data_IF_583675725578
#
_entry.id   IF_583675725578
#
_cell.length_a   1.000
_cell.length_b   1.000
_cell.length_c   1.000
_cell.angle_alpha   90.00
_cell.angle_beta   90.00
_cell.angle_gamma   90.00
#
_symmetry.space_group_name_H-M   'P 1'
#
loop_
_entity.id
_entity.type
_entity.pdbx_description
1 polymer ?
#
# COMPACT_ATOMS: atom_id res chain seq x y z
N UNK A 1 53.91 -30.53 -9.68
CA UNK A 1 54.52 -29.35 -9.09
C UNK A 1 53.48 -28.17 -9.05
N UNK A 2 52.83 -28.34 -7.55
CA UNK A 2 51.73 -27.22 -7.17
C UNK A 2 52.00 -26.10 -7.81
N UNK A 3 51.54 -25.05 -8.03
CA UNK A 3 50.87 -23.50 -7.58
C UNK A 3 49.20 -23.22 -7.92
N UNK A 4 49.08 -23.20 -6.85
CA UNK A 4 48.62 -21.92 -5.75
C UNK A 4 48.27 -20.39 -6.39
N UNK A 5 47.21 -20.26 -6.03
CA UNK A 5 46.89 -18.69 -6.13
C UNK A 5 45.27 -18.80 -4.77
N UNK A 6 46.06 -17.98 -4.13
CA UNK A 6 45.80 -17.17 -2.63
C UNK A 6 44.53 -16.38 -3.21
N UNK A 7 43.43 -16.64 -2.26
CA UNK A 7 42.33 -15.71 -2.43
C UNK A 7 42.91 -14.10 -1.68
N UNK A 8 42.52 -13.24 -1.58
CA UNK A 8 42.47 -11.64 -1.46
C UNK A 8 41.19 -11.08 -1.48
N UNK A 9 40.51 -11.04 -0.02
CA UNK A 9 39.29 -10.92 0.29
C UNK A 9 39.77 -9.20 0.60
N UNK A 10 38.73 -8.00 -0.21
CA UNK A 10 38.36 -6.92 0.05
C UNK A 10 37.49 -6.89 0.91
N UNK A 11 37.85 -6.30 2.32
CA UNK A 11 36.47 -5.68 3.21
C UNK A 11 35.96 -4.46 2.81
N UNK A 12 35.32 -4.53 2.53
CA UNK A 12 33.80 -3.44 1.83
C UNK A 12 33.49 -2.37 3.30
N UNK A 13 33.59 -1.59 3.94
CA UNK A 13 33.45 -0.77 5.29
C UNK A 13 31.55 -0.54 4.67
N UNK A 14 30.60 -0.89 5.46
CA UNK A 14 29.22 -0.87 5.06
C UNK A 14 28.78 0.10 6.20
N UNK A 15 28.81 1.87 5.91
CA UNK A 15 28.40 3.11 6.52
C UNK A 15 26.79 2.81 6.13
N UNK A 16 26.08 2.46 7.22
CA UNK A 16 24.96 2.66 7.46
C UNK A 16 23.87 3.74 7.96
N UNK A 17 23.96 4.34 6.33
CA UNK A 17 23.14 6.12 6.62
C UNK A 17 21.37 5.64 7.01
N UNK A 18 21.13 6.06 8.36
CA UNK A 18 19.68 5.66 8.71
C UNK A 18 19.28 7.43 8.25
N UNK A 19 17.86 7.06 7.50
CA UNK A 19 17.30 7.62 7.49
C UNK A 19 15.69 7.18 7.99
N UNK A 20 15.00 8.67 8.12
CA UNK A 20 14.10 8.36 9.21
C UNK A 20 12.70 8.52 8.32
N UNK A 21 11.69 8.16 8.61
CA UNK A 21 10.54 8.13 7.93
C UNK A 21 9.56 8.75 8.65
N UNK A 22 9.30 9.94 9.05
CA UNK A 22 8.35 11.13 9.61
C UNK A 22 7.09 10.24 9.60
N UNK A 23 6.49 9.99 10.88
CA UNK A 23 5.49 9.32 11.20
C UNK A 23 4.16 10.34 11.39
N UNK A 24 3.58 11.07 11.52
CA UNK A 24 2.27 11.55 11.03
C UNK A 24 0.99 11.48 11.02
N UNK A 25 0.08 11.35 12.00
CA UNK A 25 -1.24 10.76 12.04
C UNK A 25 -2.18 12.62 12.08
N UNK A 26 -3.36 12.32 10.98
CA UNK A 26 -4.05 13.41 10.76
C UNK A 26 -4.81 13.83 12.29
N UNK A 27 -5.15 15.24 12.24
CA UNK A 27 -5.88 15.82 13.13
C UNK A 27 -7.24 15.50 12.84
N UNK A 28 -8.26 15.39 13.76
CA UNK A 28 -9.68 15.35 13.59
C UNK A 28 -10.41 17.04 13.20
N UNK A 29 -10.99 16.95 12.07
CA UNK A 29 -11.46 18.38 11.50
C UNK A 29 -13.32 17.91 12.31
N UNK A 30 -13.69 18.88 13.23
CA UNK A 30 -15.19 18.77 13.79
C UNK A 30 -15.87 19.70 12.91
N UNK A 31 -17.45 19.30 12.37
CA UNK A 31 -18.07 20.08 11.25
C UNK A 31 -18.85 20.80 12.32
N UNK A 32 -19.02 21.86 11.75
CA UNK A 32 -20.04 23.14 12.38
C UNK A 32 -21.09 23.37 11.69
N UNK A 33 -22.04 22.84 11.74
CA UNK A 33 -24.03 23.19 10.93
C UNK A 33 -23.90 24.67 11.59
N UNK A 34 -24.26 26.04 10.89
CA UNK A 34 -24.72 27.31 11.04
C UNK A 34 -26.44 27.17 11.51
N UNK A 35 -26.98 27.65 12.58
CA UNK A 35 -27.78 28.79 12.40
C UNK A 35 -28.18 29.19 13.52
N UNK A 36 -27.94 30.90 13.09
CA UNK A 36 -28.48 31.90 14.13
C UNK A 36 -29.08 31.98 15.60
N UNK A 37 -28.41 32.81 16.06
CA UNK A 37 -29.15 34.24 16.75
C UNK A 37 -28.16 35.09 17.52
N UNK A 38 -28.69 36.43 17.67
CA UNK A 38 -27.75 37.23 18.06
C UNK A 38 -27.82 37.68 19.80
N UNK A 39 -27.67 39.01 20.48
CA UNK A 39 -26.42 38.34 21.69
C UNK A 39 -27.22 39.28 23.01
N UNK A 40 -26.02 38.52 24.16
CA UNK A 40 -25.44 39.98 25.04
C UNK A 40 -24.40 38.78 26.53
N UNK A 41 -23.77 39.49 26.51
CA UNK A 41 -23.31 39.26 28.17
C UNK A 41 -21.94 38.88 28.92
N UNK A 42 -20.88 39.66 28.79
CA UNK A 42 -20.15 39.05 29.90
C UNK A 42 -19.60 38.79 30.58
N UNK A 43 -18.10 39.17 31.17
CA UNK A 43 -17.06 38.80 32.13
C UNK A 43 -16.28 37.48 32.55
N UNK A 44 -15.25 37.51 32.11
CA UNK A 44 -13.95 37.71 33.05
C UNK A 44 -13.93 35.77 34.20
N UNK A 45 -12.61 35.77 33.91
CA UNK A 45 -11.09 36.19 34.37
C UNK A 45 -10.08 34.44 34.30
N UNK A 46 -9.34 34.54 34.30
CA UNK A 46 -8.25 33.58 35.11
C UNK A 46 -7.67 32.57 34.23
N UNK A 47 -6.35 31.83 34.28
CA UNK A 47 -5.14 32.78 33.97
C UNK A 47 -3.93 31.61 33.31
N UNK A 48 -3.12 32.22 32.86
CA UNK A 48 -2.02 31.64 32.04
C UNK A 48 -0.57 32.07 31.75
N UNK A 49 0.56 31.15 32.10
CA UNK A 49 1.75 31.66 31.93
C UNK A 49 2.21 29.98 31.99
N UNK A 50 3.32 29.82 30.90
CA UNK A 50 3.67 30.25 29.40
C UNK A 50 4.45 29.19 28.80
N UNK A 51 4.48 29.17 27.49
CA UNK A 51 5.29 28.87 27.12
C UNK A 51 5.31 29.18 25.20
N UNK A 52 6.26 30.68 25.00
CA UNK A 52 5.77 31.44 23.65
C UNK A 52 6.64 30.43 22.38
N UNK A 53 6.24 30.39 21.70
CA UNK A 53 6.40 29.41 20.36
C UNK A 53 5.72 30.53 19.37
N UNK A 54 6.34 31.87 18.57
CA UNK A 54 5.55 32.36 17.38
C UNK A 54 5.52 31.59 16.32
N UNK A 55 3.92 31.29 16.48
CA UNK A 55 3.89 30.82 14.86
C UNK A 55 3.14 31.78 13.55
N UNK A 56 4.36 31.99 12.89
CA UNK A 56 3.72 33.17 11.42
C UNK A 56 2.82 32.27 11.02
N UNK A 57 1.74 32.39 10.59
CA UNK A 57 0.88 31.68 9.59
C UNK A 57 1.46 31.44 8.42
N UNK A 58 1.42 30.89 7.31
CA UNK A 58 1.38 30.91 5.33
C UNK A 58 0.17 29.85 5.29
N UNK A 59 -1.13 30.33 5.03
CA UNK A 59 -1.97 29.96 4.41
C UNK A 59 -1.70 30.17 2.91
N UNK A 60 -1.24 29.25 1.98
CA UNK A 60 -1.30 29.77 0.41
C UNK A 60 -1.85 29.03 -0.43
N UNK A 61 -3.27 29.67 -0.49
CA UNK A 61 -3.47 29.88 -2.06
C UNK A 61 -2.62 29.41 -2.89
N UNK A 62 -2.92 29.12 -4.03
CA UNK A 62 -2.49 28.82 -5.50
C UNK A 62 -1.67 29.99 -5.96
N UNK A 63 -0.19 30.13 -6.33
CA UNK A 63 0.68 31.36 -6.86
C UNK A 63 2.15 30.27 -6.39
N UNK A 64 2.56 30.76 -8.03
CA UNK A 64 3.54 31.10 -8.52
C UNK A 64 4.79 29.25 -8.20
N UNK A 65 4.68 28.46 -9.35
CA UNK A 65 5.78 27.97 -9.51
C UNK A 65 6.76 28.08 -9.84
N UNK A 66 7.74 29.23 -9.33
CA UNK A 66 8.77 29.91 -9.59
C UNK A 66 10.16 29.45 -8.69
N UNK A 67 11.16 29.21 -9.08
CA UNK A 67 12.53 29.08 -8.40
C UNK A 67 12.66 27.75 -7.16
N UNK A 68 13.06 26.13 -8.17
CA UNK A 68 14.13 25.85 -7.14
C UNK A 68 15.48 26.28 -7.48
N UNK A 69 16.00 26.74 -6.08
CA UNK A 69 17.69 26.73 -6.45
C UNK A 69 18.21 25.49 -7.00
N UNK A 70 19.26 25.53 -8.09
CA UNK A 70 19.91 24.77 -8.61
C UNK A 70 21.78 24.76 -7.64
N UNK A 71 21.47 23.93 -7.24
CA UNK A 71 22.90 23.67 -6.79
C UNK A 71 23.71 23.03 -7.72
N UNK A 72 24.98 23.56 -8.19
CA UNK A 72 25.36 23.63 -9.33
C UNK A 72 26.34 22.28 -8.95
N UNK A 73 26.47 21.04 -10.36
CA UNK A 73 27.55 21.19 -10.99
C UNK A 73 26.92 21.33 -12.49
N UNK A 74 27.98 22.44 -12.86
CA UNK A 74 27.70 22.37 -14.56
C UNK A 74 27.92 21.42 -15.33
N UNK A 75 27.29 20.83 -15.63
CA UNK A 75 27.79 19.65 -17.01
C UNK A 75 27.02 20.36 -17.91
N UNK A 76 27.37 21.01 -18.46
CA UNK A 76 27.35 21.73 -19.87
C UNK A 76 27.14 21.05 -20.93
N UNK A 77 25.94 20.30 -20.89
CA UNK A 77 25.67 19.29 -22.57
C UNK A 77 24.20 19.48 -22.46
N UNK A 78 23.56 20.31 -22.79
CA UNK A 78 22.37 20.92 -24.01
C UNK A 78 23.05 19.93 -25.00
N UNK A 79 22.70 18.70 -24.94
CA UNK A 79 22.36 17.78 -26.36
C UNK A 79 21.62 18.39 -26.91
N UNK A 80 22.21 18.96 -28.66
CA UNK A 80 20.60 19.42 -29.59
C UNK A 80 19.84 18.82 -29.39
N UNK A 81 18.57 19.00 -29.65
CA UNK A 81 17.20 18.60 -30.01
C UNK A 81 17.03 18.26 -31.52
N UNK A 82 17.26 17.12 -31.66
CA UNK A 82 16.47 16.81 -32.89
C UNK A 82 15.62 17.91 -33.82
N UNK A 83 15.50 18.34 -34.96
CA UNK A 83 14.53 18.77 -35.64
C UNK A 83 13.38 18.76 -35.03
N UNK A 84 12.88 16.85 -35.18
CA UNK A 84 11.89 16.32 -34.54
C UNK A 84 11.06 16.36 -33.42
N UNK A 85 12.46 16.06 -32.57
CA UNK A 85 12.18 16.54 -31.28
C UNK A 85 11.83 18.04 -31.08
N UNK A 86 12.61 18.91 -31.26
CA UNK A 86 11.80 20.71 -31.25
C UNK A 86 10.32 20.83 -31.67
N UNK A 87 10.15 19.88 -33.10
CA UNK A 87 9.00 20.06 -33.71
C UNK A 87 7.95 19.69 -32.45
N UNK A 88 8.16 18.59 -31.91
CA UNK A 88 7.19 17.85 -31.26
C UNK A 88 6.86 18.47 -29.81
N UNK A 89 7.97 19.28 -29.26
CA UNK A 89 7.80 20.31 -27.94
C UNK A 89 7.18 21.31 -28.64
N UNK A 90 7.38 22.00 -29.77
CA UNK A 90 6.44 22.90 -29.70
C UNK A 90 4.98 22.59 -30.08
N UNK A 91 4.84 21.43 -30.38
CA UNK A 91 3.40 20.92 -30.31
C UNK A 91 2.90 20.57 -29.22
N UNK A 92 3.49 20.21 -28.27
CA UNK A 92 2.88 19.74 -26.74
C UNK A 92 2.96 21.22 -25.63
N UNK A 93 3.96 22.41 -26.03
CA UNK A 93 3.45 23.59 -25.20
C UNK A 93 2.17 24.20 -25.87
N UNK A 94 2.22 24.11 -27.47
CA UNK A 94 0.85 24.70 -27.94
C UNK A 94 -0.59 24.49 -27.44
N UNK A 95 -0.53 22.97 -27.09
CA UNK A 95 -1.37 21.97 -26.45
C UNK A 95 -1.14 20.92 -25.60
N UNK A 96 -0.96 21.51 -24.33
CA UNK A 96 -0.32 20.17 -23.03
C UNK A 96 -1.35 19.13 -23.29
N UNK A 97 -2.51 18.92 -23.72
CA UNK A 97 -3.97 18.58 -23.78
C UNK A 97 -3.43 17.20 -24.52
N UNK A 98 -2.63 17.53 -25.51
CA UNK A 98 -2.60 16.59 -26.86
C UNK A 98 -1.66 15.07 -26.31
N UNK A 99 -2.32 14.44 -25.60
CA UNK A 99 -1.80 12.78 -25.07
C UNK A 99 -1.11 12.70 -26.33
N UNK A 100 -1.67 12.11 -27.69
CA UNK A 100 -1.01 11.72 -29.00
C UNK A 100 0.59 12.73 -29.36
N UNK A 101 0.64 13.40 -29.20
CA UNK A 101 1.76 14.88 -29.23
C UNK A 101 3.06 14.23 -27.98
N UNK A 102 2.36 14.19 -27.01
CA UNK A 102 3.22 13.72 -25.83
C UNK A 102 3.82 12.32 -26.22
N UNK A 103 2.68 11.21 -26.57
CA UNK A 103 2.97 9.96 -26.92
C UNK A 103 4.17 9.78 -27.86
N UNK A 104 4.25 10.60 -28.85
CA UNK A 104 4.85 10.22 -30.18
C UNK A 104 6.58 11.47 -29.30
N UNK A 105 6.32 12.46 -28.61
CA UNK A 105 7.54 13.11 -28.15
C UNK A 105 8.58 12.23 -27.63
N UNK A 106 7.66 11.48 -26.13
CA UNK A 106 8.16 10.64 -25.68
C UNK A 106 9.12 9.68 -26.59
N UNK A 107 8.51 8.79 -27.43
CA UNK A 107 8.46 7.68 -28.26
C UNK A 107 10.28 8.44 -29.52
N UNK A 108 10.13 9.51 -29.52
CA UNK A 108 11.16 9.89 -30.16
C UNK A 108 12.10 10.36 -29.49
N UNK A 109 12.30 10.56 -28.12
CA UNK A 109 13.20 11.11 -27.28
C UNK A 109 13.86 9.87 -26.35
N UNK A 110 13.31 8.70 -26.65
CA UNK A 110 13.75 7.32 -25.99
C UNK A 110 14.58 6.92 -26.84
N UNK A 111 14.40 6.61 -28.33
CA UNK A 111 14.85 6.40 -29.81
C UNK A 111 16.34 7.23 -29.36
N UNK A 112 16.41 8.67 -29.39
CA UNK A 112 17.54 9.35 -29.54
C UNK A 112 18.09 9.63 -28.26
N UNK A 113 18.00 9.32 -27.44
CA UNK A 113 18.73 9.52 -25.68
C UNK A 113 19.53 8.46 -25.38
N UNK A 114 19.65 7.62 -26.38
CA UNK A 114 20.72 6.25 -26.28
C UNK A 114 21.55 6.37 -24.82
N UNK A 115 21.96 7.38 -24.40
CA UNK A 115 22.29 7.15 -22.66
C UNK A 115 21.92 8.63 -21.76
N UNK A 116 21.43 9.34 -22.34
CA UNK A 116 20.87 10.98 -22.15
C UNK A 116 19.77 10.75 -21.21
N UNK A 117 19.94 10.61 -20.11
CA UNK A 117 18.82 10.49 -18.63
C UNK A 117 18.17 11.90 -18.77
N UNK A 118 19.06 12.81 -18.57
CA UNK A 118 18.27 14.44 -18.63
C UNK A 118 17.37 14.57 -19.61
N UNK A 119 17.29 14.05 -20.74
CA UNK A 119 16.66 14.18 -21.78
C UNK A 119 15.17 13.32 -21.55
N UNK A 120 15.50 12.39 -20.50
CA UNK A 120 14.50 11.23 -20.49
C UNK A 120 13.67 12.19 -19.30
N UNK A 121 14.38 12.83 -18.41
CA UNK A 121 13.37 13.37 -16.97
C UNK A 121 13.04 14.43 -17.69
N UNK A 122 13.34 15.83 -18.42
CA UNK A 122 12.64 16.14 -18.86
C UNK A 122 11.29 16.06 -19.19
N UNK A 123 11.20 14.90 -20.25
CA UNK A 123 10.36 14.49 -21.52
C UNK A 123 8.98 14.01 -20.10
N UNK A 124 9.73 12.93 -19.40
CA UNK A 124 8.75 12.33 -18.42
C UNK A 124 8.21 13.55 -17.70
N UNK A 125 8.90 13.97 -16.91
CA UNK A 125 8.70 14.67 -15.83
C UNK A 125 7.69 16.28 -16.35
N UNK A 126 7.33 16.45 -17.50
CA UNK A 126 6.16 17.58 -18.51
C UNK A 126 5.64 16.69 -18.29
N UNK A 127 5.67 15.43 -19.07
CA UNK A 127 4.15 14.87 -19.36
C UNK A 127 3.52 14.25 -18.42
N UNK A 128 3.98 14.12 -17.26
CA UNK A 128 3.63 13.38 -15.66
C UNK A 128 2.99 14.42 -14.92
N UNK A 129 3.28 16.04 -15.32
CA UNK A 129 2.60 17.32 -14.92
C UNK A 129 1.32 16.94 -15.42
N UNK A 130 0.83 16.51 -16.54
CA UNK A 130 0.23 17.15 -17.06
C UNK A 130 -0.94 15.78 -17.16
N UNK A 131 -0.46 14.43 -17.38
CA UNK A 131 -0.83 13.25 -17.19
C UNK A 131 -0.64 12.66 -15.95
N UNK A 132 -0.93 13.21 -14.73
CA UNK A 132 -0.48 12.24 -13.90
C UNK A 132 -1.05 10.60 -13.52
N UNK A 133 -2.23 10.30 -13.95
CA UNK A 133 -2.41 9.48 -13.88
C UNK A 133 -2.18 7.83 -14.60
N UNK A 134 -1.86 8.10 -15.56
CA UNK A 134 -0.48 7.50 -16.43
C UNK A 134 0.27 6.31 -15.62
N UNK A 135 -0.18 5.77 -14.89
CA UNK A 135 1.28 4.49 -13.75
C UNK A 135 2.08 4.19 -14.86
N UNK A 136 1.54 3.41 -15.99
CA UNK A 136 2.50 2.77 -17.41
C UNK A 136 3.80 3.58 -17.48
N UNK A 137 3.47 5.10 -17.51
CA UNK A 137 4.44 5.80 -17.88
C UNK A 137 5.66 6.30 -16.85
N UNK A 138 4.81 6.58 -15.34
CA UNK A 138 5.70 6.00 -14.10
C UNK A 138 6.40 5.47 -14.06
N UNK A 139 6.08 3.98 -14.14
CA UNK A 139 7.10 2.70 -14.77
C UNK A 139 7.75 2.56 -15.42
N UNK A 140 7.76 3.33 -16.67
CA UNK A 140 8.58 3.45 -17.57
C UNK A 140 9.43 4.29 -17.37
N UNK A 141 9.16 5.18 -16.72
CA UNK A 141 10.59 6.38 -16.16
C UNK A 141 11.36 6.09 -15.34
N UNK A 142 10.60 5.03 -14.11
CA UNK A 142 11.71 4.23 -13.05
C UNK A 142 12.54 3.39 -13.88
N UNK A 143 12.25 2.83 -15.08
CA UNK A 143 13.13 1.69 -15.32
C UNK A 143 14.09 2.47 -16.18
N UNK A 144 13.96 3.67 -16.54
CA UNK A 144 14.67 4.14 -17.34
C UNK A 144 15.74 5.11 -16.30
N UNK A 145 15.70 5.08 -15.06
CA UNK A 145 16.23 5.66 -14.26
C UNK A 145 17.33 4.18 -13.21
N UNK A 146 16.65 3.17 -13.56
CA UNK A 146 16.95 2.06 -13.13
C UNK A 146 18.51 1.56 -13.88
N UNK A 147 18.26 1.78 -15.11
CA UNK A 147 19.35 1.72 -16.53
C UNK A 147 20.14 2.98 -16.41
N UNK A 148 20.06 3.67 -16.15
CA UNK A 148 20.85 5.28 -16.25
C UNK A 148 21.40 5.96 -15.61
N UNK A 149 20.94 5.82 -14.18
CA UNK A 149 21.14 6.95 -13.35
C UNK A 149 21.70 5.91 -12.15
N UNK A 150 20.27 5.26 -11.26
CA UNK A 150 20.67 4.27 -10.16
C UNK A 150 19.52 4.17 -9.09
N UNK A 151 19.76 3.44 -8.06
CA UNK A 151 18.49 3.06 -7.30
C UNK A 151 17.83 4.11 -6.73
N UNK A 152 18.61 5.27 -6.45
CA UNK A 152 17.99 6.29 -5.77
C UNK A 152 17.36 7.28 -6.35
N UNK A 153 17.09 7.48 -7.38
CA UNK A 153 16.34 8.11 -8.33
C UNK A 153 15.11 7.24 -9.19
N UNK A 154 15.00 6.24 -8.95
CA UNK A 154 14.15 5.06 -9.19
C UNK A 154 13.28 5.30 -7.77
N UNK A 155 13.48 4.99 -6.66
CA UNK A 155 12.57 5.79 -5.49
C UNK A 155 12.34 7.03 -5.86
N UNK A 156 12.63 7.92 -6.06
CA UNK A 156 12.32 9.56 -6.28
C UNK A 156 10.69 8.98 -7.14
N UNK A 157 11.18 8.67 -8.08
CA UNK A 157 10.03 8.28 -8.98
C UNK A 157 9.00 7.39 -8.46
N UNK A 158 9.05 6.64 -8.25
CA UNK A 158 8.44 5.77 -7.13
C UNK A 158 7.30 6.50 -6.39
N UNK A 159 8.37 7.18 -5.39
CA UNK A 159 7.57 7.54 -4.40
C UNK A 159 6.64 9.03 -5.07
N UNK A 160 7.24 9.65 -5.87
CA UNK A 160 6.40 10.47 -6.97
C UNK A 160 5.05 9.82 -7.15
N UNK A 161 5.43 8.71 -8.02
CA UNK A 161 4.33 7.95 -8.61
C UNK A 161 3.45 7.52 -7.46
N UNK A 162 3.62 6.97 -6.62
CA UNK A 162 2.50 6.47 -5.44
C UNK A 162 1.57 7.87 -5.14
N UNK A 163 1.94 9.00 -4.84
CA UNK A 163 1.29 10.19 -4.50
C UNK A 163 0.43 10.46 -5.69
N UNK A 164 0.64 10.49 -6.95
CA UNK A 164 -0.11 10.52 -8.29
C UNK A 164 -1.10 9.66 -8.69
N UNK A 165 -0.84 8.55 -8.16
CA UNK A 165 -1.54 6.98 -8.56
C UNK A 165 -1.67 6.51 -7.25
N UNK A 166 -2.24 6.75 -6.50
CA UNK A 166 -2.16 6.34 -5.34
C UNK A 166 -3.12 4.68 -5.25
N UNK A 167 -4.67 5.19 -5.62
CA UNK A 167 -5.00 3.60 -5.94
C UNK A 167 -5.02 3.09 -7.30
N UNK A 168 -3.65 3.06 -7.67
CA UNK A 168 -3.25 2.03 -8.42
C UNK A 168 -2.46 1.10 -7.70
N UNK A 169 -3.44 -0.32 -7.99
CA UNK A 169 -2.52 -1.70 -7.51
C UNK A 169 -1.63 -1.92 -8.30
N UNK A 170 -1.35 -1.50 -9.69
CA UNK A 170 0.02 -1.84 -10.53
C UNK A 170 1.26 -1.15 -10.27
N UNK A 171 0.99 0.17 -9.73
CA UNK A 171 2.35 0.90 -9.18
C UNK A 171 2.99 0.18 -7.94
N UNK A 172 1.84 0.01 -7.06
CA UNK A 172 2.47 -0.25 -5.39
C UNK A 172 3.09 -1.50 -5.71
N UNK A 173 2.47 -2.46 -6.86
CA UNK A 173 3.16 -4.15 -7.05
C UNK A 173 4.38 -3.95 -8.09
N UNK A 174 4.55 -2.85 -8.64
CA UNK A 174 5.98 -2.83 -9.12
C UNK A 174 7.52 -1.92 -8.78
N UNK A 175 6.46 -1.05 -7.59
CA UNK A 175 7.38 -0.60 -6.32
C UNK A 175 7.75 -1.78 -5.58
N UNK A 176 7.10 -2.73 -5.27
CA UNK A 176 7.13 -3.65 -4.18
C UNK A 176 7.97 -5.01 -4.65
N UNK A 177 7.96 -5.00 -6.01
CA UNK A 177 8.91 -6.30 -6.40
C UNK A 177 10.19 -5.47 -7.17
N UNK A 178 10.59 -3.67 -6.93
CA UNK A 178 11.48 -3.08 -6.85
C UNK A 178 12.42 -3.34 -5.49
N UNK A 179 11.45 -2.95 -4.89
CA UNK A 179 12.25 -3.04 -3.53
C UNK A 179 12.67 -4.94 -2.75
N UNK A 180 12.01 -5.72 -2.91
CA UNK A 180 12.13 -7.28 -3.05
C UNK A 180 13.82 -7.28 -3.85
N UNK A 181 13.74 -6.69 -5.08
CA UNK A 181 15.08 -6.89 -5.93
C UNK A 181 16.09 -5.86 -5.52
N UNK A 182 16.03 -4.88 -4.44
CA UNK A 182 16.88 -3.90 -4.04
C UNK A 182 17.30 -3.74 -2.40
N UNK A 183 16.46 -4.24 -1.60
CA UNK A 183 16.64 -4.30 -0.03
C UNK A 183 16.67 -5.74 0.49
N UNK A 184 17.65 -6.22 1.25
CA UNK A 184 17.63 -7.32 2.25
C UNK A 184 17.08 -7.31 3.31
N UNK A 185 16.39 -5.96 3.86
CA UNK A 185 15.91 -5.51 4.93
C UNK A 185 14.61 -6.11 5.08
N UNK A 186 13.74 -7.64 5.38
CA UNK A 186 12.44 -7.55 5.26
C UNK A 186 11.59 -6.57 6.05
N UNK A 187 12.17 -5.83 6.92
CA UNK A 187 11.55 -4.87 7.41
C UNK A 187 10.90 -3.79 6.89
N UNK A 188 11.92 -3.26 5.73
CA UNK A 188 11.54 -2.49 4.24
C UNK A 188 10.70 -2.82 3.61
N UNK A 189 10.55 -4.14 3.09
CA UNK A 189 10.09 -4.81 2.32
C UNK A 189 8.38 -4.89 2.52
N UNK A 190 8.18 -5.08 3.74
CA UNK A 190 7.06 -5.47 4.72
C UNK A 190 6.46 -4.07 4.88
N UNK A 191 7.30 -2.77 5.56
CA UNK A 191 7.24 -1.63 5.41
C UNK A 191 6.06 -1.18 4.34
N UNK A 192 6.69 -1.38 2.95
CA UNK A 192 5.94 -0.65 1.75
C UNK A 192 5.01 -1.53 1.59
N UNK A 193 4.85 -2.89 1.21
CA UNK A 193 3.86 -3.84 1.26
C UNK A 193 2.56 -3.04 2.08
N UNK A 194 2.68 -3.20 3.42
CA UNK A 194 1.71 -2.61 4.31
C UNK A 194 1.19 -1.00 4.06
N UNK A 195 2.13 -0.49 3.41
CA UNK A 195 2.12 1.44 2.93
C UNK A 195 1.00 0.93 1.57
N UNK A 196 1.29 0.34 0.72
CA UNK A 196 0.62 -0.32 -0.39
C UNK A 196 -0.84 -0.74 -0.34
N UNK A 197 -0.98 -1.71 0.39
CA UNK A 197 -2.23 -2.46 1.34
C UNK A 197 -2.87 -1.21 1.59
N UNK A 198 -2.75 -0.90 2.75
CA UNK A 198 -3.56 0.57 3.33
C UNK A 198 -4.45 1.18 2.34
N UNK A 199 -3.73 1.47 0.92
CA UNK A 199 -4.97 2.16 -0.33
C UNK A 199 -5.68 1.48 -1.01
N UNK A 200 -5.01 0.28 -1.20
CA UNK A 200 -5.08 -1.09 -2.65
C UNK A 200 -5.44 -2.39 -2.24
N UNK A 201 -5.45 -2.47 -0.82
CA UNK A 201 -5.35 -3.99 -0.45
C UNK A 201 -6.71 -4.46 -0.68
N UNK A 202 -7.84 -3.38 -0.36
CA UNK A 202 -9.59 -3.51 -1.09
C UNK A 202 -10.01 -3.95 -1.95
N UNK A 203 -8.57 -3.36 -3.08
CA UNK A 203 -9.61 -3.12 -4.52
C UNK A 203 -9.90 -4.24 -5.26
N UNK A 204 -11.16 -4.72 -5.86
CA UNK A 204 -11.27 -6.72 -6.31
C UNK A 204 -9.86 -6.84 -6.93
N UNK A 205 -9.50 -6.02 -7.79
CA UNK A 205 -8.00 -6.40 -8.37
C UNK A 205 -6.81 -6.49 -7.86
N UNK A 206 -6.72 -6.05 -6.52
CA UNK A 206 -5.74 -5.79 -5.67
C UNK A 206 -4.90 -7.56 -5.59
N UNK A 207 -5.45 -8.66 -6.22
CA UNK A 207 -4.73 -10.06 -6.20
C UNK A 207 -3.25 -10.25 -6.16
N UNK A 208 -2.85 -9.31 -7.49
CA UNK A 208 -1.30 -9.03 -7.95
C UNK A 208 -0.45 -8.81 -6.78
N UNK A 209 -1.03 -7.98 -5.75
CA UNK A 209 -0.09 -7.64 -5.13
C UNK A 209 -0.08 -8.29 -3.54
N UNK A 210 -1.18 -8.56 -3.23
CA UNK A 210 -1.66 -9.55 -2.76
C UNK A 210 -0.49 -11.03 -2.39
N UNK A 211 -0.39 -11.68 -3.90
CA UNK A 211 0.00 -12.85 -3.94
C UNK A 211 1.69 -12.43 -4.25
N UNK A 212 1.69 -11.53 -4.74
CA UNK A 212 3.61 -11.20 -4.51
C UNK A 212 3.82 -11.05 -2.95
N UNK A 213 3.06 -10.59 -2.04
CA UNK A 213 3.37 -10.69 -0.79
C UNK A 213 3.62 -11.76 0.00
N UNK A 214 3.07 -12.69 -0.47
CA UNK A 214 2.70 -13.95 0.11
C UNK A 214 3.63 -15.07 -0.27
N UNK A 215 3.84 -14.65 -1.98
CA UNK A 215 5.28 -15.09 -2.56
C UNK A 215 6.31 -14.97 -1.73
N UNK A 216 6.80 -13.51 -1.51
CA UNK A 216 7.64 -13.39 -0.68
C UNK A 216 7.76 -13.55 1.07
N UNK A 217 6.42 -13.76 1.48
CA UNK A 217 6.35 -14.06 3.15
C UNK A 217 6.89 -15.95 2.94
N UNK A 218 6.44 -16.63 2.04
CA UNK A 218 6.83 -18.09 1.81
C UNK A 218 8.07 -17.98 1.43
N UNK A 219 8.77 -17.62 1.14
CA UNK A 219 10.30 -17.73 0.68
C UNK A 219 11.12 -17.09 1.74
N UNK A 220 10.38 -16.59 2.91
CA UNK A 220 10.58 -16.20 4.08
C UNK A 220 10.87 -17.26 5.24
N UNK A 221 9.87 -18.38 4.60
CA UNK A 221 9.19 -19.26 5.94
C UNK A 221 8.52 -18.39 7.24
N UNK A 222 8.25 -17.43 6.79
CA UNK A 222 7.22 -16.76 7.62
C UNK A 222 6.09 -16.97 8.27
N UNK A 223 5.39 -17.97 8.97
CA UNK A 223 4.53 -18.85 8.26
C UNK A 223 3.31 -18.23 8.91
N UNK A 224 3.86 -17.81 10.51
CA UNK A 224 2.33 -16.59 11.39
C UNK A 224 2.74 -15.42 10.17
N UNK A 225 3.15 -14.65 9.28
CA UNK A 225 2.80 -13.61 8.99
C UNK A 225 2.11 -13.99 7.56
N UNK A 226 2.26 -15.18 6.87
CA UNK A 226 1.50 -15.56 5.97
C UNK A 226 0.01 -16.18 6.28
N UNK A 227 -0.13 -16.91 7.35
CA UNK A 227 -1.16 -16.68 8.16
C UNK A 227 -2.20 -15.76 8.47
N UNK A 228 -1.28 -14.85 8.82
CA UNK A 228 -2.04 -12.62 9.01
C UNK A 228 -2.67 -12.14 7.46
N UNK A 229 -1.42 -12.54 6.64
CA UNK A 229 -1.88 -11.66 5.14
C UNK A 229 -2.91 -12.70 4.86
N UNK A 230 -3.29 -14.15 5.22
CA UNK A 230 -4.29 -14.50 4.50
C UNK A 230 -5.69 -14.45 5.11
N UNK A 231 -5.66 -13.98 6.27
CA UNK A 231 -6.80 -13.54 7.52
C UNK A 231 -7.24 -12.21 6.73
N UNK A 232 -6.69 -11.64 6.55
CA UNK A 232 -6.73 -10.10 6.11
C UNK A 232 -7.35 -10.35 4.59
N UNK A 233 -6.85 -11.09 3.68
CA UNK A 233 -7.49 -11.49 2.39
C UNK A 233 -8.58 -12.00 2.43
N UNK A 234 -8.97 -12.30 3.34
CA UNK A 234 -10.48 -13.04 3.60
C UNK A 234 -11.50 -11.84 4.47
N UNK A 235 -11.20 -10.94 4.32
CA UNK A 235 -11.88 -9.56 4.84
C UNK A 235 -12.46 -8.95 4.09
N UNK A 236 -11.78 -9.36 2.34
CA UNK A 236 -12.51 -8.41 1.45
C UNK A 236 -12.86 -8.90 0.13
N UNK A 237 -13.60 -8.67 -0.42
CA UNK A 237 -14.26 -9.38 -1.73
C UNK A 237 -13.30 -9.40 -2.68
N UNK A 238 -12.24 -9.86 -3.19
CA UNK A 238 -11.15 -9.66 -3.95
C UNK A 238 -11.27 -10.91 -4.78
N UNK A 239 -10.38 -10.56 -6.04
CA UNK A 239 -10.44 -11.75 -6.76
C UNK A 239 -9.65 -12.70 -6.61
N UNK A 240 -10.36 -14.13 -6.77
CA UNK A 240 -9.42 -15.40 -6.25
C UNK A 240 -9.50 -15.77 -4.95
N UNK A 241 -10.38 -14.96 -4.17
CA UNK A 241 -10.89 -15.54 -2.58
C UNK A 241 -10.57 -17.21 -2.26
N UNK A 242 -11.56 -17.75 -3.37
CA UNK A 242 -11.45 -19.16 -2.67
C UNK A 242 -10.38 -19.84 -3.18
N UNK A 243 -8.80 -19.62 -3.63
CA UNK A 243 -7.66 -19.96 -3.50
C UNK A 243 -7.12 -19.48 -2.47
N UNK A 244 -6.84 -18.17 -1.95
CA UNK A 244 -6.61 -18.17 -0.63
C UNK A 244 -7.36 -18.88 0.37
N UNK A 245 -8.27 -19.35 0.36
CA UNK A 245 -8.93 -19.54 1.89
C UNK A 245 -8.60 -21.44 1.86
N UNK A 246 -8.27 -21.85 0.09
CA UNK A 246 -7.68 -23.10 -0.04
C UNK A 246 -6.29 -23.12 0.38
N UNK A 247 -5.40 -22.15 0.27
CA UNK A 247 -3.96 -22.23 0.65
C UNK A 247 -4.06 -21.70 2.19
N UNK A 248 -5.01 -21.17 2.93
CA UNK A 248 -4.73 -21.38 4.50
C UNK A 248 -4.83 -22.34 4.87
N UNK A 249 -6.40 -22.92 4.43
CA UNK A 249 -6.28 -24.38 4.79
C UNK A 249 -5.09 -25.39 4.85
N UNK A 250 -4.21 -25.05 3.42
CA UNK A 250 -3.27 -25.91 3.53
C UNK A 250 -2.17 -25.38 4.58
N UNK A 251 -1.81 -24.16 5.16
CA UNK A 251 -1.03 -23.78 5.42
C UNK A 251 -1.32 -23.95 7.29
N UNK A 252 -2.46 -24.27 7.72
CA UNK A 252 -3.39 -24.66 8.63
C UNK A 252 -2.77 -26.61 9.04
N UNK A 253 -3.20 -27.01 7.69
CA UNK A 253 -3.24 -28.66 8.11
C UNK A 253 -1.31 -29.27 7.80
N UNK A 254 -0.65 -28.04 7.45
CA UNK A 254 1.07 -28.58 6.88
C UNK A 254 1.56 -28.36 8.61
N UNK A 255 1.07 -26.88 9.45
CA UNK A 255 1.79 -26.31 10.70
C UNK A 255 0.67 -26.38 11.18
N UNK A 256 1.95 -26.59 12.75
CA UNK A 256 0.84 -26.47 13.88
C UNK A 256 0.04 -25.14 14.36
N UNK A 257 -0.43 -24.89 15.61
CA UNK A 257 -1.00 -23.87 15.75
C UNK A 257 -0.25 -22.67 16.32
N UNK A 258 0.98 -23.10 17.08
CA UNK A 258 1.66 -21.94 17.66
C UNK A 258 2.34 -21.86 16.28
N UNK A 259 3.10 -22.08 15.48
CA UNK A 259 3.91 -21.74 14.52
C UNK A 259 3.02 -20.70 13.76
N UNK A 260 1.61 -20.47 13.29
CA UNK A 260 0.74 -19.90 12.83
C UNK A 260 0.17 -18.59 13.02
N UNK A 261 0.15 -18.89 14.65
CA UNK A 261 -0.26 -17.43 14.99
C UNK A 261 0.54 -16.70 15.49
N UNK A 262 0.25 -15.21 15.11
CA UNK A 262 0.96 -13.98 15.63
C UNK A 262 1.37 -13.94 17.36
N UNK A 263 1.88 -13.02 17.65
CA UNK A 263 2.00 -12.74 18.94
C UNK A 263 0.98 -11.99 19.71
N UNK A 264 0.24 -11.57 18.91
CA UNK A 264 -1.19 -10.68 19.42
C UNK A 264 -2.32 -12.16 19.64
N UNK A 265 -2.25 -12.71 18.29
CA UNK A 265 -3.53 -14.05 18.28
C UNK A 265 -3.44 -15.23 19.20
N UNK A 266 -2.23 -15.34 19.64
CA UNK A 266 -1.16 -16.21 20.51
C UNK A 266 -1.72 -15.82 22.11
N UNK A 267 -1.95 -14.33 22.08
CA UNK A 267 -2.00 -13.37 23.45
C UNK A 267 -3.56 -13.92 23.60
N UNK A 268 -4.35 -13.60 22.04
CA UNK A 268 -6.12 -13.57 22.33
C UNK A 268 -6.18 -14.97 22.89
N UNK A 269 -5.74 -15.65 22.29
CA UNK A 269 -5.72 -17.36 22.06
C UNK A 269 -6.13 -17.45 23.97
N UNK A 270 -4.99 -17.19 24.43
CA UNK A 270 -4.91 -17.62 25.81
C UNK A 270 -5.96 -17.00 26.74
N UNK A 271 -6.26 -15.33 26.27
CA UNK A 271 -7.26 -15.29 27.32
C UNK A 271 -8.78 -15.79 27.18
N UNK A 272 -9.10 -15.92 26.34
CA UNK A 272 -10.02 -16.67 25.50
C UNK A 272 -10.39 -17.79 26.14
N UNK A 273 -9.20 -18.93 26.33
CA UNK A 273 -8.96 -20.19 27.00
C UNK A 273 -9.25 -19.66 28.31
N UNK A 274 -8.87 -18.79 29.38
CA UNK A 274 -8.53 -19.04 30.62
C UNK A 274 -9.99 -18.69 31.00
N UNK A 275 -10.63 -16.92 30.31
CA UNK A 275 -11.80 -16.48 30.47
C UNK A 275 -13.21 -17.81 30.58
N UNK A 276 -13.09 -19.02 29.37
CA UNK A 276 -14.13 -20.10 29.43
C UNK A 276 -13.58 -21.34 30.50
N UNK A 277 -12.07 -21.18 30.59
CA UNK A 277 -12.21 -22.38 32.10
C UNK A 277 -12.34 -21.93 33.45
N UNK A 278 -12.96 -20.29 33.77
CA UNK A 278 -13.25 -20.17 34.89
C UNK A 278 -14.47 -19.82 34.98
N UNK A 279 -15.51 -20.87 34.53
CA UNK A 279 -16.80 -20.87 35.44
C UNK A 279 -16.97 -21.27 36.83
N UNK A 280 -17.44 -21.13 37.52
CA UNK A 280 -17.71 -20.99 39.07
C UNK A 280 -18.21 -22.33 39.73
N UNK A 281 -17.21 -23.28 39.95
CA UNK A 281 -17.74 -24.07 40.98
C UNK A 281 -17.31 -23.88 42.07
N UNK A 282 -18.07 -23.24 43.20
CA UNK A 282 -18.25 -23.57 44.48
C UNK A 282 -18.09 -24.83 44.91
N UNK A 283 -17.14 -24.68 45.90
CA UNK A 283 -17.51 -25.58 47.30
C UNK A 283 -16.26 -27.19 47.05
N UNK A 284 -15.40 -26.36 47.36
CA UNK A 284 -13.81 -27.48 47.63
C UNK A 284 -14.80 -27.99 49.00
N UNK A 285 -14.06 -29.54 49.31
CA UNK A 285 -13.60 -30.59 49.81
C UNK A 285 -12.53 -30.72 49.78
N UNK A 286 -11.74 -30.64 50.96
CA UNK A 286 -10.58 -31.38 51.26
C UNK A 286 -10.44 -32.53 51.96
N UNK A 287 -9.65 -33.52 50.85
CA UNK A 287 -9.22 -34.68 51.09
C UNK A 287 -8.89 -35.92 49.69
N UNK A 288 -7.37 -35.57 49.58
CA UNK A 288 -7.01 -37.02 48.82
C UNK A 288 -5.33 -36.51 48.44
N UNK A 289 -4.52 -36.91 48.96
CA UNK A 289 -3.20 -36.83 48.59
C UNK A 289 -2.44 -37.53 48.28
N UNK A 290 -2.42 -38.53 46.88
CA UNK A 290 -1.53 -38.87 46.13
C UNK A 290 -2.00 -39.51 44.83
N UNK A 291 -2.00 -38.48 43.60
CA UNK A 291 -1.30 -39.32 42.59
C UNK A 291 -0.49 -37.78 41.44
N UNK A 292 0.84 -38.07 41.86
CA UNK A 292 1.38 -36.77 40.77
C UNK A 292 1.47 -37.49 39.09
N UNK A 293 0.30 -37.81 38.66
CA UNK A 293 -0.09 -38.01 37.14
C UNK A 293 0.48 -36.65 36.54
N UNK A 294 1.97 -36.93 35.42
CA UNK A 294 1.98 -36.17 34.42
C UNK A 294 0.85 -35.44 34.13
N UNK A 295 0.55 -34.08 33.51
CA UNK A 295 -0.42 -33.92 32.75
C UNK A 295 -0.02 -34.22 31.49
N UNK A 296 -0.54 -35.66 31.06
CA UNK A 296 -0.48 -35.91 29.21
C UNK A 296 -1.56 -34.75 29.05
N UNK A 297 -1.00 -33.27 28.20
CA UNK A 297 -1.74 -32.84 27.88
C UNK A 297 -1.42 -33.35 26.19
N UNK A 298 -2.17 -34.69 25.67
CA UNK A 298 -1.76 -34.86 24.73
C UNK A 298 -2.79 -34.86 23.87
N UNK A 299 -2.27 -34.08 22.50
CA UNK A 299 -2.80 -33.97 21.06
C UNK A 299 -4.01 -33.45 20.89
N UNK A 300 -5.12 -33.88 21.49
CA UNK A 300 -6.16 -33.74 21.59
C UNK A 300 -7.06 -32.14 21.13
N UNK A 301 -6.00 -30.69 22.13
CA UNK A 301 -6.22 -29.21 22.54
C UNK A 301 -5.73 -29.00 21.15
N UNK A 302 -4.93 -29.28 20.53
CA UNK A 302 -4.41 -28.58 19.03
C UNK A 302 -4.86 -29.01 17.79
N UNK A 303 -5.18 -29.90 17.65
CA UNK A 303 -6.28 -29.93 16.00
C UNK A 303 -7.69 -29.40 16.44
N UNK A 304 -8.28 -30.01 17.74
CA UNK A 304 -9.25 -28.54 17.88
C UNK A 304 -9.49 -27.34 17.80
N UNK A 305 -8.30 -26.47 18.06
CA UNK A 305 -7.62 -24.77 18.22
C UNK A 305 -7.84 -24.81 16.95
N UNK A 306 -7.05 -25.53 15.96
CA UNK A 306 -6.77 -25.52 14.56
C UNK A 306 -7.80 -25.20 13.56
N UNK A 307 -9.16 -26.59 13.95
CA UNK A 307 -10.34 -26.27 13.44
C UNK A 307 -11.06 -24.96 14.24
N UNK A 308 -10.94 -24.64 15.23
CA UNK A 308 -11.75 -23.12 15.62
C UNK A 308 -11.45 -22.36 15.10
N UNK A 309 -9.56 -22.28 14.74
CA UNK A 309 -8.87 -21.26 14.11
C UNK A 309 -9.61 -20.78 12.23
N UNK A 310 -9.41 -22.17 11.75
CA UNK A 310 -10.38 -22.45 10.29
C UNK A 310 -11.20 -21.87 10.29
N UNK A 311 -12.26 -22.94 11.45
CA UNK A 311 -13.79 -22.37 11.36
C UNK A 311 -14.03 -20.74 11.24
N UNK A 312 -13.57 -19.84 11.90
CA UNK A 312 -13.71 -19.02 12.16
C UNK A 312 -12.85 -17.65 10.83
N UNK A 313 -12.26 -18.15 10.11
CA UNK A 313 -11.80 -18.03 9.08
C UNK A 313 -12.81 -17.68 7.79
N UNK A 314 -13.20 -19.19 7.91
CA UNK A 314 -14.35 -19.96 6.78
C UNK A 314 -15.37 -18.88 6.95
N UNK A 315 -15.87 -18.40 7.92
CA UNK A 315 -16.70 -17.44 8.61
C UNK A 315 -16.37 -16.14 8.02
N UNK A 316 -15.55 -15.52 7.93
CA UNK A 316 -14.78 -14.50 7.17
C UNK A 316 -15.12 -14.25 5.53
N UNK A 317 -14.24 -15.60 5.15
CA UNK A 317 -14.61 -16.04 3.60
C UNK A 317 -15.98 -16.14 2.86
N UNK A 318 -17.05 -16.50 4.03
CA UNK A 318 -18.08 -16.85 3.28
C UNK A 318 -18.99 -15.19 3.27
N UNK A 319 -18.73 -14.39 4.47
CA UNK A 319 -19.03 -13.44 4.26
C UNK A 319 -18.48 -12.52 2.92
N UNK A 320 -17.21 -12.52 2.66
CA UNK A 320 -16.70 -11.80 1.79
C UNK A 320 -17.07 -12.40 0.57
N UNK A 321 -17.47 -13.69 0.39
CA UNK A 321 -18.38 -14.41 -0.66
C UNK A 321 -19.54 -14.03 -1.25
N UNK A 322 -20.35 -13.46 -0.13
CA UNK A 322 -21.70 -13.02 0.20
C UNK A 322 -21.76 -11.72 -0.77
N UNK A 323 -20.89 -10.94 -0.22
CA UNK A 323 -20.64 -9.60 -1.05
C UNK A 323 -19.88 -9.76 -2.21
N UNK A 324 -18.87 -10.01 -2.29
CA UNK A 324 -18.57 -10.53 -4.16
C UNK A 324 -19.78 -11.47 -5.06
N UNK A 325 -20.82 -11.92 -4.20
CA UNK A 325 -21.97 -12.21 -5.22
C UNK A 325 -22.82 -10.69 -5.35
N UNK A 326 -22.60 -10.35 -4.93
CA UNK A 326 -23.70 -9.15 -5.35
C UNK A 326 -22.76 -7.60 -6.12
N UNK A 327 -21.43 -7.72 -5.73
CA UNK A 327 -20.63 -6.82 -6.45
C UNK A 327 -19.95 -6.96 -7.95
N UNK A 328 -19.48 -9.08 -8.32
CA UNK A 328 -19.05 -9.38 -9.51
C UNK A 328 -19.57 -9.11 -10.55
N UNK A 329 -20.58 -8.71 -10.62
CA UNK A 329 -21.86 -7.79 -12.19
C UNK A 329 -21.00 -6.97 -12.86
N UNK A 330 -20.67 -6.40 -11.95
CA UNK A 330 -20.42 -4.80 -11.69
C UNK A 330 -18.72 -4.39 -12.14
N UNK A 331 -18.15 -4.95 -11.49
CA UNK A 331 -16.68 -5.24 -11.52
C UNK A 331 -16.46 -6.47 -13.39
N UNK A 332 -16.78 -7.21 -13.29
CA UNK A 332 -16.70 -7.96 -14.96
C UNK A 332 -17.02 -7.10 -15.82
N UNK A 333 -17.74 -6.13 -15.63
CA UNK A 333 -18.37 -5.15 -16.59
C UNK A 333 -17.38 -4.38 -16.89
N UNK A 334 -16.42 -3.94 -15.54
CA UNK A 334 -15.76 -2.40 -16.22
C UNK A 334 -14.42 -2.94 -16.74
N UNK A 335 -14.26 -2.94 -18.30
CA UNK A 335 -13.06 -3.33 -18.70
C UNK A 335 -11.98 -2.61 -18.86
N UNK A 336 -11.94 -1.17 -18.37
CA UNK A 336 -10.63 -0.44 -18.25
C UNK A 336 -10.61 0.30 -16.62
N UNK A 337 -10.10 -0.46 -15.90
CA UNK A 337 -9.78 -0.41 -14.36
C UNK A 337 -8.96 0.94 -14.23
N UNK A 338 -8.41 1.48 -15.10
CA UNK A 338 -7.03 2.23 -15.42
C UNK A 338 -7.64 3.35 -15.79
N UNK A 339 -6.83 4.55 -15.70
CA UNK A 339 -7.00 5.74 -16.17
C UNK A 339 -6.69 5.82 -18.17
N UNK A 340 -7.48 6.12 -18.87
CA UNK A 340 -6.85 6.35 -20.56
C UNK A 340 -7.72 7.70 -20.67
N UNK A 341 -7.03 8.68 -21.75
CA UNK A 341 -7.79 9.66 -22.43
C UNK A 341 -8.75 9.61 -23.28
N UNK A 342 -8.99 8.16 -23.19
CA UNK A 342 -10.37 7.72 -24.35
C UNK A 342 -11.33 7.72 -23.74
N UNK A 343 -12.47 8.48 -24.14
CA UNK A 343 -13.92 8.37 -23.31
C UNK A 343 -13.96 6.64 -22.96
N UNK A 344 -15.00 6.29 -21.94
CA UNK A 344 -15.51 5.51 -21.83
C UNK A 344 -16.85 5.18 -22.69
N UNK A 345 -17.43 4.15 -23.31
CA UNK A 345 -18.73 3.91 -23.70
C UNK A 345 -19.94 4.05 -22.16
N UNK A 346 -20.79 4.92 -23.38
CA UNK A 346 -22.26 4.24 -22.71
C UNK A 346 -22.48 3.08 -21.65
N UNK A 347 -22.29 2.28 -22.16
CA UNK A 347 -22.45 0.83 -21.17
C UNK A 347 -21.32 0.88 -20.01
N UNK A 348 -20.05 1.31 -19.88
CA UNK A 348 -19.32 1.50 -19.08
C UNK A 348 -19.52 1.86 -18.16
N UNK A 349 -19.63 3.21 -18.65
CA UNK A 349 -20.50 4.78 -18.03
C UNK A 349 -21.90 4.21 -17.25
N UNK A 350 -22.69 4.04 -17.41
CA UNK A 350 -23.52 3.54 -17.34
C UNK A 350 -23.76 2.15 -16.09
N UNK A 351 -23.11 1.36 -16.08
CA UNK A 351 -22.06 0.56 -14.66
C UNK A 351 -21.48 1.04 -14.13
N UNK A 352 -20.71 2.22 -13.82
CA UNK A 352 -19.96 2.81 -13.28
C UNK A 352 -20.95 3.60 -12.05
N UNK A 353 -22.10 4.26 -12.42
CA UNK A 353 -22.93 4.93 -12.09
C UNK A 353 -24.00 3.82 -11.05
N UNK A 354 -24.29 2.85 -11.60
CA UNK A 354 -25.29 1.86 -11.16
C UNK A 354 -24.10 1.26 -9.68
N UNK A 355 -22.89 1.09 -9.79
CA UNK A 355 -22.02 0.92 -9.25
C UNK A 355 -21.95 1.65 -7.82
N UNK A 356 -21.83 2.84 -8.04
CA UNK A 356 -21.10 3.85 -7.35
C UNK A 356 -22.88 3.81 -6.20
N UNK A 357 -23.87 4.20 -7.13
CA UNK A 357 -25.55 3.96 -6.59
C UNK A 357 -25.46 3.28 -5.41
N UNK A 358 -24.92 1.87 -5.95
CA UNK A 358 -25.05 0.45 -4.83
C UNK A 358 -24.59 0.35 -4.24
N UNK A 359 -22.81 1.14 -4.06
CA UNK A 359 -22.16 1.28 -3.22
C UNK A 359 -22.36 2.17 -1.90
N UNK A 360 -22.91 3.36 -2.73
CA UNK A 360 -23.42 4.31 -1.30
C UNK A 360 -24.60 3.54 -0.71
N UNK A 361 -25.28 3.38 -1.26
CA UNK A 361 -27.03 2.96 -0.56
C UNK A 361 -26.23 1.43 0.12
N UNK A 362 -25.62 0.76 0.20
CA UNK A 362 -25.02 0.05 1.38
C UNK A 362 -24.16 0.39 2.98
N UNK A 363 -25.24 0.63 3.66
CA UNK A 363 -25.09 1.02 4.55
C UNK A 363 -23.95 0.98 5.50
N UNK A 364 -23.11 -0.47 5.66
CA UNK A 364 -22.44 -1.32 5.79
C UNK A 364 -21.16 -0.61 5.70
N UNK A 365 -20.93 0.16 4.43
CA UNK A 365 -20.01 0.85 3.60
C UNK A 365 -19.74 1.90 4.74
N UNK A 366 -20.36 2.77 4.98
CA UNK A 366 -20.10 3.48 6.48
C UNK A 366 -19.08 2.93 7.31
N UNK A 367 -19.05 1.79 7.37
CA UNK A 367 -18.25 0.96 8.99
C UNK A 367 -17.51 0.60 7.88
N UNK A 368 -17.28 0.35 7.04
CA UNK A 368 -15.79 -0.19 6.15
C UNK A 368 -15.13 1.39 5.66
N UNK A 369 -16.14 2.36 5.14
CA UNK A 369 -15.45 3.72 5.13
C UNK A 369 -15.36 4.37 6.56
N UNK A 370 -16.24 4.03 7.47
CA UNK A 370 -14.98 4.88 8.87
C UNK A 370 -14.24 4.62 9.08
N UNK A 371 -13.70 3.17 9.36
CA UNK A 371 -12.17 2.86 9.18
C UNK A 371 -11.13 3.31 8.18
N UNK A 372 -11.92 3.47 7.02
CA UNK A 372 -10.97 4.43 6.17
C UNK A 372 -10.94 5.11 5.20
N UNK A 373 -11.87 6.29 6.52
CA UNK A 373 -12.36 7.48 5.96
C UNK A 373 -11.57 8.70 6.92
N UNK A 374 -10.28 8.31 7.18
CA UNK A 374 -9.32 9.09 7.21
C UNK A 374 -8.23 9.15 6.43
N UNK A 375 -9.30 8.72 5.07
CA UNK A 375 -8.14 8.46 3.99
C UNK A 375 -8.70 9.29 2.47
N UNK A 376 -10.21 9.10 2.48
CA UNK A 376 -10.63 9.78 1.31
C UNK A 376 -10.94 11.59 1.30
N UNK A 377 -10.02 12.31 1.25
CA UNK A 377 -9.81 13.33 1.75
C UNK A 377 -10.27 13.72 -0.47
N UNK A 378 -11.14 14.07 -0.88
CA UNK A 378 -11.44 14.99 -1.74
C UNK A 378 -11.07 16.45 -2.12
#
# INVERSE_FOLDING_TARGET
MEQDQSVVVGSADSGAAAFGFATGNPPSLAVTGGSAVAPDGGAQAADASAYQAEHTALNGTVGDMGNYPSTGAAENGEAVLSAEEARLWSVVTANSLDFNAWTALIEETEKNAENNILKIRKVYDSFLAEFPLCFGYWKKYADHEARLDGVSKVIEVYERAVLAVTYSVDIWYNYCQFAISTYDDSDIIRRLFERGLAYVGTDYHSNILWDEYIKYEESLEAWSHLADIYTRVLEHPIQQLDRYFNCLKELASKHSLSEILTAEEASLYVVTSETTAQAPDGEAHPDDVDKLGQPEISSSTDAESLAKYVSMREEMYRKAKEYESKIIGFELAIRRPYFHVKPLDNPELENWHNYLDYIEKEEDINKYLDEASFVMGY
#
